data_IF_725706877737
#
_entry.id   IF_725706877737
#
_cell.length_a   1.000
_cell.length_b   1.000
_cell.length_c   1.000
_cell.angle_alpha   90.00
_cell.angle_beta   90.00
_cell.angle_gamma   90.00
#
_symmetry.space_group_name_H-M   'P 1'
#
loop_
_entity.id
_entity.type
_entity.pdbx_description
1 polymer ?
#
# COMPACT_ATOMS: atom_id res chain seq x y z
N UNK A 1 -9.27 -12.13 -1.43
CA UNK A 1 -8.02 -11.71 -0.41
C UNK A 1 -7.82 -10.12 -0.96
N UNK A 2 -7.18 -9.61 -2.05
CA UNK A 2 -7.15 -8.22 -2.51
C UNK A 2 -8.43 -7.67 -2.50
N UNK A 3 -8.94 -8.14 -3.23
CA UNK A 3 -10.72 -7.88 -3.33
C UNK A 3 -11.30 -7.66 -1.93
N UNK A 4 -11.24 -8.25 -0.65
CA UNK A 4 -12.18 -7.63 0.22
C UNK A 4 -11.41 -6.42 1.22
N UNK A 5 -9.99 -6.49 0.99
CA UNK A 5 -8.83 -4.91 1.47
C UNK A 5 -9.80 -4.32 0.50
N UNK A 6 -9.79 -4.07 -0.83
CA UNK A 6 -9.74 -2.99 -1.58
C UNK A 6 -11.62 -2.41 -1.21
N UNK A 7 -12.42 -3.70 -1.37
CA UNK A 7 -13.68 -3.32 -0.72
C UNK A 7 -13.61 -2.70 1.00
N UNK A 8 -12.77 -2.67 1.90
CA UNK A 8 -13.16 -2.00 3.04
C UNK A 8 -12.51 -0.58 2.82
N UNK A 9 -11.49 -0.03 2.04
CA UNK A 9 -10.73 0.88 1.50
C UNK A 9 -12.08 2.35 1.11
N UNK A 10 -13.04 1.34 1.13
CA UNK A 10 -14.19 2.34 0.15
C UNK A 10 -15.15 2.54 1.39
N UNK A 11 -15.17 1.46 2.44
CA UNK A 11 -16.15 2.09 3.97
C UNK A 11 -16.98 3.17 4.00
N UNK A 12 -17.84 3.62 4.64
CA UNK A 12 -17.74 4.86 5.09
C UNK A 12 -16.79 4.63 6.38
N UNK A 13 -16.31 3.83 7.40
CA UNK A 13 -16.00 3.77 8.46
C UNK A 13 -14.90 4.11 8.76
N UNK A 14 -13.98 5.21 8.97
CA UNK A 14 -12.63 5.33 9.23
C UNK A 14 -12.07 4.46 9.48
N UNK A 15 -12.56 3.46 11.05
CA UNK A 15 -11.63 3.01 11.31
C UNK A 15 -11.12 1.63 10.50
N UNK A 16 -12.36 1.03 9.53
CA UNK A 16 -11.95 0.33 8.79
C UNK A 16 -11.44 0.35 7.69
N UNK A 17 -11.31 1.72 6.94
CA UNK A 17 -10.60 2.37 5.86
C UNK A 17 -8.77 2.22 6.35
N UNK A 18 -8.83 2.61 7.72
CA UNK A 18 -7.22 2.78 8.31
C UNK A 18 -7.00 1.29 8.64
N UNK A 19 -7.69 0.27 9.11
CA UNK A 19 -7.44 -0.88 9.15
C UNK A 19 -6.99 -1.47 7.71
N UNK A 20 -7.53 -1.71 6.62
CA UNK A 20 -7.99 -1.77 5.20
C UNK A 20 -6.38 -1.27 4.56
N UNK A 21 -6.09 0.09 5.22
CA UNK A 21 -4.74 0.87 4.61
C UNK A 21 -3.80 0.09 5.19
N UNK A 22 -3.64 -0.45 6.58
CA UNK A 22 -2.39 -1.05 7.03
C UNK A 22 -2.42 -1.75 6.87
N UNK A 23 -3.08 -2.95 6.29
CA UNK A 23 -3.34 -4.34 5.74
C UNK A 23 -2.75 -4.43 4.24
N UNK A 24 -3.27 -3.10 3.33
CA UNK A 24 -2.10 -2.74 2.37
C UNK A 24 -0.96 -2.86 1.94
N UNK A 25 -0.54 -1.70 3.02
CA UNK A 25 0.61 -1.72 3.08
C UNK A 25 1.93 -2.64 3.60
N UNK A 26 0.84 -3.81 4.51
CA UNK A 26 1.52 -4.55 5.12
C UNK A 26 1.96 -5.55 3.60
N UNK A 27 1.20 -5.57 3.15
CA UNK A 27 1.35 -7.18 1.98
C UNK A 27 2.10 -6.47 0.60
N UNK A 28 1.45 -4.91 0.27
CA UNK A 28 2.46 -4.69 -0.60
C UNK A 28 3.89 -4.29 -0.05
N UNK A 29 4.20 -4.10 0.97
CA UNK A 29 5.45 -3.91 1.16
C UNK A 29 6.06 -5.36 1.26
N UNK A 30 5.78 -6.27 1.23
CA UNK A 30 6.20 -8.07 1.48
C UNK A 30 6.83 -8.33 -0.07
N UNK A 31 5.46 -8.00 -0.94
CA UNK A 31 5.38 -8.03 -2.27
C UNK A 31 7.14 -7.11 -2.71
N UNK A 32 7.02 -6.15 -2.39
CA UNK A 32 8.23 -5.33 -2.85
C UNK A 32 9.29 -5.61 -2.30
N UNK A 33 9.66 -5.97 -1.27
CA UNK A 33 10.90 -6.92 -0.55
C UNK A 33 10.96 -8.65 -0.91
N UNK A 34 10.03 -9.18 -1.24
CA UNK A 34 10.22 -10.79 -2.41
C UNK A 34 10.91 -10.34 -3.86
N UNK A 35 10.47 -9.39 -4.39
CA UNK A 35 10.80 -9.06 -5.88
C UNK A 35 11.79 -8.59 -6.11
N UNK A 36 12.47 -7.60 -5.18
CA UNK A 36 13.40 -6.83 -5.23
C UNK A 36 14.69 -7.80 -5.57
N UNK A 37 14.91 -9.23 -5.26
CA UNK A 37 15.97 -10.20 -5.15
C UNK A 37 15.91 -11.03 -6.58
N UNK A 38 14.79 -10.77 -6.83
CA UNK A 38 14.28 -11.30 -8.34
C UNK A 38 14.84 -11.29 -9.57
N UNK A 39 15.37 -12.63 -10.21
CA UNK A 39 15.88 -11.58 -11.49
C UNK A 39 15.00 -10.83 -12.90
N UNK A 40 15.47 -9.40 -13.06
CA UNK A 40 14.84 -9.22 -14.04
C UNK A 40 13.80 -7.85 -13.04
N UNK A 41 14.25 -7.52 -11.75
CA UNK A 41 13.43 -6.85 -10.88
C UNK A 41 14.84 -5.50 -10.85
N UNK A 42 14.23 -4.37 -10.80
CA UNK A 42 14.94 -2.75 -10.23
C UNK A 42 14.47 -3.59 -8.74
N UNK A 43 16.34 -3.72 -8.47
CA UNK A 43 16.56 -3.73 -6.69
C UNK A 43 16.16 -2.80 -5.82
N UNK A 44 16.28 -1.22 -6.51
CA UNK A 44 16.55 -0.14 -6.46
C UNK A 44 15.13 0.76 -6.00
N UNK A 45 14.40 0.16 -6.69
CA UNK A 45 12.76 0.66 -7.12
C UNK A 45 12.04 -0.45 -5.79
N UNK A 46 12.42 -1.12 -5.79
CA UNK A 46 11.59 -2.95 -4.82
C UNK A 46 11.96 -2.31 -3.52
N UNK A 47 13.44 -2.35 -3.25
CA UNK A 47 13.56 -1.42 -1.87
C UNK A 47 12.65 -0.47 -1.55
N UNK A 48 13.05 0.60 -2.28
CA UNK A 48 11.97 2.14 -2.13
C UNK A 48 10.71 1.82 -2.51
N UNK A 49 9.84 1.09 -2.89
CA UNK A 49 8.45 0.68 -3.06
C UNK A 49 8.54 0.08 -1.12
N UNK A 50 8.95 -0.81 -0.74
CA UNK A 50 8.98 -1.37 0.24
C UNK A 50 9.47 -0.35 1.32
N UNK A 51 10.21 0.57 1.63
CA UNK A 51 10.58 1.47 2.70
C UNK A 51 8.94 2.59 2.84
N UNK A 52 8.34 2.47 1.34
CA UNK A 52 7.79 3.36 1.41
C UNK A 52 6.39 2.69 2.19
N UNK A 53 6.20 1.58 2.13
CA UNK A 53 4.62 0.55 2.17
C UNK A 53 5.18 0.58 3.94
N UNK A 54 6.60 0.73 4.79
CA UNK A 54 6.79 0.65 5.89
C UNK A 54 6.97 2.07 6.68
N UNK A 55 7.24 2.39 5.90
CA UNK A 55 6.87 4.35 6.32
C UNK A 55 5.37 4.79 6.47
N UNK A 56 4.48 4.71 5.65
CA UNK A 56 3.17 4.40 5.26
C UNK A 56 2.57 4.15 6.56
N UNK A 57 2.52 2.90 6.56
CA UNK A 57 2.03 1.60 7.33
C UNK A 57 2.53 1.87 9.45
N UNK A 58 3.30 2.99 9.43
CA UNK A 58 3.91 3.00 10.90
C UNK A 58 3.11 4.17 10.91
N UNK A 59 3.07 5.63 10.36
CA UNK A 59 1.86 6.51 10.64
C UNK A 59 0.64 6.26 11.06
N UNK A 60 -0.11 5.14 10.72
CA UNK A 60 -1.60 3.89 10.61
C UNK A 60 -1.56 3.82 12.14
N UNK A 61 -2.66 4.22 12.86
CA UNK A 61 -3.07 3.42 14.27
C UNK A 61 -2.99 1.90 13.66
N UNK A 62 -2.31 1.31 14.77
CA UNK A 62 -2.58 -0.58 14.95
C UNK A 62 -4.23 -0.87 14.93
N UNK A 63 -4.41 -1.15 13.74
CA UNK A 63 -6.18 -2.13 13.89
C UNK A 63 -6.15 -3.39 14.77
N UNK A 64 -7.52 -2.78 15.56
CA UNK A 64 -7.71 -3.47 16.89
C UNK A 64 -8.49 -5.03 15.88
N UNK A 65 -8.80 -5.28 14.78
CA UNK A 65 -8.83 -6.50 13.76
C UNK A 65 -7.88 -6.27 12.31
N UNK A 66 -6.68 -6.91 12.69
CA UNK A 66 -6.32 -7.05 11.12
C UNK A 66 -6.74 -8.62 10.12
N UNK A 67 -6.86 -8.42 9.20
CA UNK A 67 -6.87 -9.08 8.23
C UNK A 67 -5.86 -9.12 7.47
N UNK A 68 -4.89 -9.72 7.79
CA UNK A 68 -3.79 -10.24 6.89
C UNK A 68 -4.01 -10.60 5.40
N UNK A 69 -3.69 -10.06 4.41
CA UNK A 69 -3.36 -10.24 3.10
C UNK A 69 -2.63 -11.27 3.09
N UNK A 70 -3.12 -12.77 2.68
CA UNK A 70 -2.14 -13.27 2.10
C UNK A 70 -1.38 -13.29 0.40
N UNK A 71 0.03 -12.99 0.92
CA UNK A 71 0.52 -12.65 -0.15
C UNK A 71 1.14 -14.11 -0.92
N UNK A 72 0.76 -14.09 -2.38
CA UNK A 72 1.43 -14.94 -2.99
C UNK A 72 2.25 -14.48 -3.52
N UNK A 73 3.26 -15.59 -4.43
CA UNK A 73 4.09 -14.79 -5.21
C UNK A 73 3.32 -14.15 -6.05
N UNK A 74 4.00 -13.30 -6.62
CA UNK A 74 3.44 -12.30 -8.17
C UNK A 74 3.51 -13.21 -9.38
N UNK A 75 3.24 -12.72 -10.29
CA UNK A 75 3.47 -13.23 -11.40
C UNK A 75 4.39 -12.80 -11.89
N UNK A 76 5.43 -14.12 -13.03
CA UNK A 76 6.35 -12.59 -13.56
C UNK A 76 6.43 -11.64 -14.68
N UNK A 77 6.98 -10.66 -15.18
CA UNK A 77 7.28 -9.63 -15.51
C UNK A 77 6.32 -8.44 -14.78
N UNK A 78 5.92 -7.40 -16.04
CA UNK A 78 5.11 -6.21 -14.98
C UNK A 78 3.78 -6.53 -14.93
N UNK A 79 3.01 -7.08 -15.40
CA UNK A 79 1.52 -7.07 -15.06
C UNK A 79 1.38 -8.37 -13.55
N UNK A 80 2.35 -8.80 -13.40
CA UNK A 80 2.29 -9.39 -11.92
C UNK A 80 2.07 -8.56 -10.38
N UNK A 81 2.82 -7.59 -10.51
CA UNK A 81 2.81 -6.44 -9.60
C UNK A 81 1.85 -5.57 -10.00
N UNK A 82 1.02 -5.04 -10.89
CA UNK A 82 -0.25 -4.35 -11.37
C UNK A 82 -1.50 -4.05 -10.15
N UNK A 83 -1.45 -5.72 -9.65
CA UNK A 83 -2.60 -5.70 -8.47
C UNK A 83 -2.06 -5.28 -7.46
N UNK A 84 -0.93 -5.04 -7.12
CA UNK A 84 -0.35 -4.98 -5.78
C UNK A 84 -0.67 -2.24 -6.33
N UNK A 85 0.20 -2.25 -7.07
CA UNK A 85 0.58 -1.20 -7.46
C UNK A 85 -1.08 -0.30 -7.90
N UNK A 86 -2.25 -1.08 -7.82
CA UNK A 86 -3.58 -0.65 -7.97
C UNK A 86 -3.98 -0.95 -6.29
N UNK A 87 -3.65 -1.40 -5.59
CA UNK A 87 -3.72 -1.63 -4.58
C UNK A 87 -3.62 -0.64 -3.42
N UNK A 88 -1.98 0.03 -4.00
CA UNK A 88 -1.58 1.07 -3.05
C UNK A 88 -1.94 2.59 -3.65
N UNK A 89 -2.61 2.51 -5.08
CA UNK A 89 -3.27 3.62 -5.34
C UNK A 89 -4.56 4.30 -4.89
N UNK A 90 -5.41 3.01 -4.40
CA UNK A 90 -6.57 2.99 -3.41
C UNK A 90 -6.65 3.36 -2.20
N UNK A 91 -5.22 2.75 -1.47
CA UNK A 91 -4.84 3.24 -0.44
C UNK A 91 -4.98 4.73 -0.26
N UNK A 92 -3.88 5.42 -1.26
CA UNK A 92 -3.79 6.49 -1.64
C UNK A 92 -4.91 7.61 -1.63
N UNK A 93 -6.36 7.47 -2.48
CA UNK A 93 -7.77 8.05 -2.47
C UNK A 93 -7.92 7.78 -1.20
N UNK A 94 -7.81 6.40 -0.54
CA UNK A 94 -8.92 6.03 0.56
C UNK A 94 -8.56 7.40 1.96
N UNK A 95 -7.28 7.39 1.77
CA UNK A 95 -6.35 8.07 2.85
C UNK A 95 -6.50 9.51 2.89
N UNK A 96 -6.34 10.08 1.48
CA UNK A 96 -6.75 11.55 0.92
C UNK A 96 -8.03 12.28 0.88
N UNK A 97 -9.33 11.06 1.00
CA UNK A 97 -10.43 11.55 1.43
C UNK A 97 -10.89 11.54 2.47
N UNK A 98 -9.93 10.95 3.23
CA UNK A 98 -10.65 10.31 4.29
C UNK A 98 -9.56 11.68 5.36
N UNK A 99 -8.76 12.24 4.95
CA UNK A 99 -7.91 13.18 5.20
C UNK A 99 -9.09 14.69 5.53
N UNK A 100 -9.63 14.79 4.58
CA UNK A 100 -10.76 15.98 4.33
C UNK A 100 -11.59 16.24 5.42
N UNK A 101 -12.16 15.31 6.44
CA UNK A 101 -13.01 15.18 7.50
C UNK A 101 -12.15 15.53 8.70
N UNK A 102 -10.75 14.85 9.00
CA UNK A 102 -10.00 15.24 10.30
C UNK A 102 -9.83 16.38 10.58
N UNK A 103 -9.40 16.06 11.62
CA UNK A 103 -8.45 17.55 12.42
C UNK A 103 -7.67 17.62 11.87
N UNK A 104 -6.76 19.21 11.97
CA UNK A 104 -5.68 19.43 11.31
C UNK A 104 -4.46 18.46 11.89
N UNK A 105 -3.99 18.02 12.89
CA UNK A 105 -3.23 16.96 13.20
C UNK A 105 -3.27 15.89 12.31
N UNK A 106 -4.43 15.27 12.72
CA UNK A 106 -4.49 13.87 12.05
C UNK A 106 -4.64 13.98 10.54
N UNK A 107 -4.96 14.96 9.94
CA UNK A 107 -5.14 15.18 8.17
C UNK A 107 -3.93 15.41 7.94
N UNK A 108 -2.72 16.01 8.51
CA UNK A 108 -1.30 16.00 8.09
C UNK A 108 -0.72 14.50 8.48
N UNK A 109 -1.09 13.64 9.47
CA UNK A 109 -0.84 12.44 9.28
C UNK A 109 -1.22 11.78 8.35
N UNK A 110 -2.44 11.40 7.86
CA UNK A 110 -3.04 10.60 6.90
C UNK A 110 -2.62 11.22 5.07
N UNK A 111 -2.48 12.40 4.97
CA UNK A 111 -1.94 13.23 3.54
C UNK A 111 -0.53 12.39 3.53
N UNK A 112 0.51 12.60 4.75
CA UNK A 112 2.00 12.04 4.61
C UNK A 112 1.83 10.39 4.32
N UNK A 113 0.81 9.38 5.23
CA UNK A 113 0.70 8.27 4.68
C UNK A 113 0.24 8.19 3.41
N UNK A 114 -1.05 9.26 3.00
CA UNK A 114 -1.17 8.71 1.80
C UNK A 114 -0.35 9.26 0.60
N UNK A 115 0.81 10.20 0.98
CA UNK A 115 2.05 10.16 0.33
C UNK A 115 2.81 8.92 0.35
N UNK A 116 3.01 8.50 0.98
CA UNK A 116 3.81 7.32 1.01
C UNK A 116 2.78 6.22 0.11
N UNK A 117 1.85 6.31 0.33
CA UNK A 117 1.28 4.90 -0.67
C UNK A 117 1.26 5.25 -2.38
N UNK A 118 1.33 6.58 -2.40
CA UNK A 118 1.37 7.17 -4.04
C UNK A 118 3.22 6.71 -4.19
N UNK A 119 3.94 7.02 -3.69
CA UNK A 119 5.52 6.82 -3.62
C UNK A 119 5.77 5.28 -4.02
N UNK A 120 5.27 4.39 -3.19
CA UNK A 120 5.53 2.63 -3.38
C UNK A 120 4.27 2.57 -4.28
N UNK A 121 3.81 3.31 -5.20
CA UNK A 121 2.65 2.52 -6.33
C UNK A 121 3.54 3.34 -7.34
N UNK A 122 4.43 4.19 -7.13
CA UNK A 122 4.90 5.11 -8.42
C UNK A 122 6.37 3.96 -8.50
N UNK A 123 7.13 3.54 -7.49
CA UNK A 123 7.98 2.87 -7.52
C UNK A 123 7.70 1.34 -7.86
N UNK A 124 6.61 0.83 -7.45
CA UNK A 124 6.40 -0.86 -7.78
C UNK A 124 6.10 -1.05 -9.29
N UNK A 125 5.62 0.28 -9.52
CA UNK A 125 5.14 0.31 -11.13
C UNK A 125 6.21 -0.09 -12.07
N UNK A 126 7.49 0.82 -11.86
CA UNK A 126 8.70 0.09 -13.03
C UNK A 126 9.77 -0.77 -12.57
N UNK A 127 9.60 -1.57 -11.26
CA UNK A 127 10.44 -2.73 -10.99
C UNK A 127 10.49 -3.76 -11.89
N UNK A 128 9.39 -3.81 -12.65
CA UNK A 128 9.87 -5.03 -14.11
C UNK A 128 9.20 -4.04 -14.84
N UNK A 129 9.46 -3.05 -15.29
CA UNK A 129 9.13 -2.38 -16.74
C UNK A 129 10.25 -2.55 -18.21
N UNK A 130 11.17 -2.81 -17.43
CA UNK A 130 12.34 -3.35 -18.99
C UNK A 130 12.29 -4.52 -19.27
#
# INVERSE_FOLDING_TARGET
MLSDTTSALFSPDPAHVLAAAWDAFDAAGQVADAVAWEPGSDELQALFAAQSCAAGRALLPLPESSRPTGVSTPDAGPAGLEPWVTLLRRVHEALTRLSTEQSAEDRTVLEEAARHAAAGADALAIVRSQ
#
